data_IF_712537193238
#
_entry.id   IF_712537193238
#
_cell.length_a   1.000
_cell.length_b   1.000
_cell.length_c   1.000
_cell.angle_alpha   90.00
_cell.angle_beta   90.00
_cell.angle_gamma   90.00
#
_symmetry.space_group_name_H-M   'P 1'
#
loop_
_entity.id
_entity.type
_entity.pdbx_description
1 polymer ?
#
# COMPACT_ATOMS: atom_id res chain seq x y z
N UNK A 1 26.68 -28.35 -1.22
CA UNK A 1 25.35 -27.90 -1.99
C UNK A 1 26.16 -26.34 -1.24
N UNK A 2 27.07 -25.08 -2.12
CA UNK A 2 27.79 -24.08 -1.35
C UNK A 2 26.88 -22.95 -1.47
N UNK A 3 26.74 -23.06 0.24
CA UNK A 3 25.61 -21.76 0.55
C UNK A 3 26.55 -20.52 -0.35
N UNK A 4 25.80 -19.62 -1.25
CA UNK A 4 25.86 -18.74 -1.85
C UNK A 4 25.92 -17.53 -0.87
N UNK A 5 27.00 -16.97 -0.55
CA UNK A 5 26.92 -15.90 0.43
C UNK A 5 26.26 -14.77 0.21
N UNK A 6 25.13 -14.42 1.27
CA UNK A 6 24.60 -13.34 0.84
C UNK A 6 25.04 -12.17 0.59
N UNK A 7 24.58 -11.29 -0.41
CA UNK A 7 25.30 -9.72 -0.49
C UNK A 7 24.47 -8.74 -0.57
N UNK A 8 24.54 -7.44 -0.73
CA UNK A 8 24.03 -6.46 -0.77
C UNK A 8 22.74 -6.07 -2.27
N UNK A 9 23.99 -7.10 -3.34
CA UNK A 9 23.09 -7.18 -4.75
C UNK A 9 22.61 -8.73 -4.60
N UNK A 10 22.08 -10.07 -3.49
CA UNK A 10 21.23 -10.52 -3.60
C UNK A 10 19.80 -10.30 -3.49
N UNK A 11 18.85 -10.76 -4.25
CA UNK A 11 17.58 -10.59 -4.18
C UNK A 11 16.87 -10.64 -2.98
N UNK A 12 15.88 -9.76 -2.65
CA UNK A 12 15.35 -9.63 -1.59
C UNK A 12 14.26 -10.69 -1.21
N UNK A 13 14.16 -12.07 -1.67
CA UNK A 13 13.65 -13.14 -0.95
C UNK A 13 14.98 -13.94 -0.73
N UNK A 14 16.24 -13.75 -1.31
CA UNK A 14 17.14 -14.04 -0.92
C UNK A 14 17.62 -13.84 0.45
N UNK A 15 17.37 -12.60 0.48
CA UNK A 15 18.45 -11.58 1.68
C UNK A 15 17.11 -12.08 3.17
N UNK A 16 16.41 -12.36 2.92
CA UNK A 16 15.12 -12.92 3.73
C UNK A 16 14.88 -14.07 4.23
N UNK A 17 15.60 -14.88 3.14
CA UNK A 17 15.45 -16.79 3.34
C UNK A 17 13.95 -16.94 3.15
N UNK A 18 13.23 -16.63 2.23
CA UNK A 18 11.85 -16.66 1.63
C UNK A 18 12.09 -17.31 0.66
N UNK A 19 10.71 -18.19 -0.12
CA UNK A 19 10.45 -18.46 -1.21
C UNK A 19 10.04 -16.98 -2.01
N UNK A 20 10.87 -17.23 -3.60
CA UNK A 20 10.76 -16.59 -4.58
C UNK A 20 8.92 -16.11 -5.81
N UNK A 21 8.06 -15.65 -4.58
CA UNK A 21 6.93 -16.32 -5.05
C UNK A 21 5.75 -14.97 -4.37
N UNK A 22 5.04 -14.76 -4.55
CA UNK A 22 3.53 -13.69 -4.86
C UNK A 22 3.61 -14.01 -3.22
N UNK A 23 2.75 -15.19 -2.90
CA UNK A 23 1.99 -16.17 -1.64
C UNK A 23 3.16 -15.54 -0.70
N UNK A 24 3.18 -14.63 0.07
CA UNK A 24 4.11 -14.57 1.12
C UNK A 24 3.27 -14.31 2.42
N UNK A 25 3.96 -15.08 3.69
CA UNK A 25 3.48 -14.93 5.43
C UNK A 25 3.95 -13.85 5.79
N UNK A 26 2.96 -12.81 6.03
CA UNK A 26 3.64 -11.29 6.45
C UNK A 26 4.08 -11.78 7.91
N UNK A 27 3.34 -12.50 8.88
CA UNK A 27 3.84 -12.70 10.03
C UNK A 27 5.09 -13.25 10.19
N UNK A 28 5.42 -14.08 9.35
CA UNK A 28 7.22 -14.87 8.75
C UNK A 28 8.24 -13.45 8.48
N UNK A 29 7.59 -12.56 7.74
CA UNK A 29 8.17 -11.85 7.16
C UNK A 29 8.60 -10.71 7.77
N UNK A 30 7.54 -9.99 8.91
CA UNK A 30 7.99 -9.24 10.28
C UNK A 30 8.71 -10.02 11.45
N UNK A 31 8.73 -10.98 11.11
CA UNK A 31 9.84 -11.62 12.48
C UNK A 31 11.32 -11.62 11.67
N UNK A 32 11.31 -11.70 10.54
CA UNK A 32 12.51 -11.87 9.73
C UNK A 32 13.13 -10.80 9.62
N UNK A 33 12.29 -9.42 9.12
CA UNK A 33 13.04 -8.14 9.26
C UNK A 33 13.36 -7.69 10.71
N UNK A 34 12.67 -8.67 11.89
CA UNK A 34 13.26 -7.68 13.25
C UNK A 34 14.66 -8.28 13.84
N UNK A 35 14.46 -9.95 13.11
CA UNK A 35 15.70 -10.77 13.40
C UNK A 35 17.48 -9.78 12.69
N UNK A 36 16.80 -9.90 11.24
CA UNK A 36 18.18 -8.84 10.31
C UNK A 36 18.41 -7.53 10.94
N UNK A 37 17.29 -6.85 11.06
CA UNK A 37 17.52 -5.43 12.14
C UNK A 37 18.30 -5.85 12.81
N UNK A 38 18.17 -6.34 14.17
CA UNK A 38 18.91 -7.08 15.07
C UNK A 38 20.19 -7.18 14.96
N UNK A 39 20.36 -7.96 13.82
CA UNK A 39 22.00 -8.61 13.50
C UNK A 39 22.58 -7.48 12.99
N UNK A 40 22.42 -6.51 12.18
CA UNK A 40 22.77 -5.27 11.50
C UNK A 40 22.59 -4.28 12.05
N UNK A 41 22.42 -4.15 12.83
CA UNK A 41 22.17 -2.70 13.70
C UNK A 41 23.64 -1.99 14.14
N UNK A 42 23.99 -0.57 14.04
CA UNK A 42 25.08 0.19 13.90
C UNK A 42 25.60 -0.06 15.28
N UNK A 43 24.94 -0.16 16.48
CA UNK A 43 24.95 -0.26 17.76
C UNK A 43 26.07 -1.11 18.20
N UNK A 44 25.67 -2.33 17.42
CA UNK A 44 26.59 -3.20 17.85
C UNK A 44 27.87 -3.68 17.38
N UNK A 45 28.01 -2.24 16.58
CA UNK A 45 29.29 -2.23 15.59
C UNK A 45 29.87 -0.68 15.88
N UNK A 46 29.25 -0.14 17.44
CA UNK A 46 30.01 1.06 17.44
C UNK A 46 31.49 1.16 18.11
N UNK A 47 31.54 -0.27 18.89
CA UNK A 47 33.33 -0.45 19.48
C UNK A 47 34.05 -0.58 18.13
N UNK A 48 33.51 -1.12 17.02
CA UNK A 48 34.26 -1.22 15.87
C UNK A 48 34.91 -0.36 15.10
N UNK A 49 35.97 -0.13 13.94
CA UNK A 49 36.37 0.37 13.46
C UNK A 49 35.17 1.09 12.27
N UNK A 50 35.18 2.58 11.67
CA UNK A 50 34.26 3.19 10.88
C UNK A 50 33.90 2.74 9.72
N UNK A 51 34.82 1.63 8.90
CA UNK A 51 34.05 1.06 8.26
C UNK A 51 33.29 -0.26 8.18
N UNK A 52 33.64 -0.93 9.55
CA UNK A 52 32.17 -1.77 9.85
C UNK A 52 31.18 -0.95 10.35
N UNK A 53 31.09 0.18 10.77
CA UNK A 53 29.97 0.99 10.84
C UNK A 53 29.15 1.31 9.65
N UNK A 54 29.79 1.69 8.47
CA UNK A 54 29.47 2.03 7.52
C UNK A 54 28.73 1.49 6.56
N UNK A 55 29.13 -0.16 6.72
CA UNK A 55 28.99 -1.68 6.25
C UNK A 55 27.19 -1.87 6.84
N UNK A 56 27.62 -1.90 8.46
CA UNK A 56 26.10 -2.26 9.40
C UNK A 56 25.10 -0.76 9.06
N UNK A 57 25.25 0.02 8.55
CA UNK A 57 24.16 1.10 8.00
C UNK A 57 23.58 0.47 6.85
N UNK A 58 24.35 0.05 5.74
CA UNK A 58 24.19 0.00 4.19
C UNK A 58 23.36 -1.49 4.26
N UNK A 59 23.82 -2.26 5.70
CA UNK A 59 22.83 -3.41 5.59
C UNK A 59 21.37 -3.09 6.01
N UNK A 60 21.79 -2.21 6.94
CA UNK A 60 19.97 -1.71 8.03
C UNK A 60 19.16 -1.16 6.85
N UNK A 61 19.46 -0.30 6.13
CA UNK A 61 18.90 0.16 4.85
C UNK A 61 18.73 -0.69 3.94
N UNK A 62 19.36 -1.26 3.37
CA UNK A 62 19.00 -2.72 2.49
C UNK A 62 18.42 -3.69 2.66
N UNK A 63 18.24 -3.98 4.11
CA UNK A 63 17.08 -5.03 5.07
C UNK A 63 15.52 -4.01 4.74
N UNK A 64 15.44 -3.15 5.17
CA UNK A 64 14.49 -2.16 5.37
C UNK A 64 13.85 -2.01 4.07
N UNK A 65 14.24 -1.67 2.86
CA UNK A 65 14.12 -1.80 1.71
C UNK A 65 13.98 -2.57 1.24
N UNK A 66 14.03 -4.12 1.28
CA UNK A 66 14.01 -5.32 1.04
C UNK A 66 12.35 -6.08 1.56
N UNK A 67 12.17 -5.24 2.92
CA UNK A 67 11.20 -5.33 3.73
C UNK A 67 9.45 -4.73 3.40
N UNK A 68 10.10 -3.17 2.85
CA UNK A 68 8.99 -2.45 2.11
C UNK A 68 8.79 -2.99 1.24
N UNK A 69 9.43 -3.93 0.00
CA UNK A 69 9.01 -4.52 -0.77
C UNK A 69 8.54 -5.48 -0.80
N UNK A 70 9.00 -6.53 -0.11
CA UNK A 70 8.21 -7.81 -0.10
C UNK A 70 6.85 -7.87 0.87
N UNK A 71 6.49 -7.45 1.66
CA UNK A 71 5.30 -6.85 2.78
C UNK A 71 4.35 -5.85 1.98
N UNK A 72 4.35 -5.31 0.92
CA UNK A 72 3.47 -4.90 0.18
C UNK A 72 3.29 -5.54 -1.30
N UNK A 73 1.95 -5.97 -1.73
CA UNK A 73 1.71 -6.74 -2.66
C UNK A 73 1.49 -6.23 -3.69
N UNK A 74 1.58 -5.11 -3.99
CA UNK A 74 1.87 -4.22 -5.05
C UNK A 74 3.24 -4.19 -5.54
N UNK A 75 4.25 -3.39 -4.74
CA UNK A 75 5.67 -3.63 -4.85
C UNK A 75 6.25 -5.35 -5.07
N UNK A 76 5.80 -5.72 -4.29
CA UNK A 76 6.52 -7.27 -4.17
C UNK A 76 5.83 -8.01 -6.03
N UNK A 77 5.03 -7.88 -6.34
CA UNK A 77 4.59 -8.36 -7.68
C UNK A 77 5.11 -7.72 -8.48
N UNK A 78 5.22 -6.31 -8.35
CA UNK A 78 6.05 -5.59 -9.34
C UNK A 78 7.50 -6.12 -9.79
N UNK A 79 8.17 -6.09 -8.52
CA UNK A 79 9.57 -7.11 -8.12
C UNK A 79 9.68 -8.47 -8.94
N UNK A 80 8.77 -8.99 -8.61
CA UNK A 80 8.81 -10.49 -9.18
C UNK A 80 8.58 -10.34 -10.92
N UNK A 81 8.27 -9.45 -11.36
CA UNK A 81 7.76 -9.26 -13.20
C UNK A 81 9.02 -8.42 -13.76
N UNK A 82 9.62 -7.50 -12.82
CA UNK A 82 11.13 -7.51 -12.99
C UNK A 82 12.38 -8.55 -13.08
N UNK A 83 11.94 -9.45 -11.95
CA UNK A 83 13.05 -10.29 -12.06
C UNK A 83 12.83 -11.49 -12.85
N UNK A 84 11.43 -11.59 -13.38
CA UNK A 84 11.04 -12.59 -14.72
C UNK A 84 11.50 -11.98 -15.97
N UNK A 85 12.19 -10.17 -16.20
CA UNK A 85 12.17 -10.01 -17.44
C UNK A 85 10.95 -9.22 -17.93
N UNK A 86 10.16 -8.89 -17.06
CA UNK A 86 8.99 -8.30 -17.73
C UNK A 86 8.83 -6.74 -16.81
N UNK A 87 9.37 -5.99 -16.62
CA UNK A 87 9.42 -5.04 -16.02
C UNK A 87 8.40 -4.27 -16.05
N UNK A 88 7.26 -3.36 -15.11
CA UNK A 88 6.00 -2.24 -15.34
C UNK A 88 6.29 -1.61 -15.98
N UNK A 89 6.82 -1.02 -16.58
CA UNK A 89 7.76 0.42 -16.64
C UNK A 89 6.53 1.16 -16.46
N UNK A 90 5.81 1.59 -16.00
CA UNK A 90 4.49 2.33 -15.52
C UNK A 90 3.94 3.96 -16.42
N UNK A 91 5.45 4.40 -16.46
CA UNK A 91 5.78 5.94 -16.53
C UNK A 91 5.34 6.29 -18.17
N UNK A 92 6.17 4.93 -18.83
CA UNK A 92 6.19 4.70 -20.65
C UNK A 92 5.11 3.78 -20.95
N UNK A 93 4.01 2.69 -20.51
CA UNK A 93 3.12 2.19 -21.13
C UNK A 93 2.16 1.37 -19.68
N UNK A 94 0.76 2.44 -19.78
CA UNK A 94 -0.72 2.46 -19.23
C UNK A 94 -1.59 1.31 -19.67
N UNK A 95 -0.65 0.18 -20.54
CA UNK A 95 -1.80 -0.97 -21.37
C UNK A 95 -2.42 -1.91 -20.11
N UNK A 96 -3.10 -2.23 -19.67
CA UNK A 96 -4.19 -2.78 -19.01
C UNK A 96 -4.69 -3.11 -19.42
N UNK A 97 -5.64 -4.35 -18.59
CA UNK A 97 -6.69 -5.28 -19.89
C UNK A 97 -7.82 -4.32 -19.89
N UNK A 98 -8.46 -4.65 -20.72
CA UNK A 98 -9.80 -3.81 -21.57
C UNK A 98 -10.28 -3.20 -20.44
N UNK A 99 -11.51 -4.82 -20.30
CA UNK A 99 -12.55 -4.52 -19.18
C UNK A 99 -12.37 -4.06 -17.87
N UNK A 100 -10.82 -3.63 -17.47
CA UNK A 100 -10.40 -2.77 -16.58
C UNK A 100 -10.70 -1.34 -16.79
N UNK A 101 -10.26 -1.61 -17.74
CA UNK A 101 -9.82 0.26 -19.00
C UNK A 101 -11.53 0.73 -19.06
N UNK A 102 -12.75 -0.05 -18.85
CA UNK A 102 -14.20 0.66 -18.54
C UNK A 102 -14.78 0.52 -17.46
N UNK A 103 -13.93 -0.64 -16.31
CA UNK A 103 -14.50 -0.26 -15.55
C UNK A 103 -14.06 1.01 -14.27
N UNK A 104 -12.88 1.40 -14.81
CA UNK A 104 -12.07 2.80 -14.39
C UNK A 104 -12.49 3.72 -14.81
N UNK A 105 -13.57 3.69 -15.80
CA UNK A 105 -14.05 4.71 -15.60
C UNK A 105 -15.29 5.20 -15.70
N UNK A 106 -16.15 3.71 -15.14
CA UNK A 106 -17.21 3.60 -14.22
C UNK A 106 -17.36 4.20 -13.06
N UNK A 107 -16.26 3.97 -12.13
CA UNK A 107 -15.75 4.27 -11.48
C UNK A 107 -15.16 5.63 -10.90
N UNK A 108 -15.11 6.81 -11.85
CA UNK A 108 -14.34 8.12 -11.80
C UNK A 108 -15.93 8.75 -11.60
N UNK A 109 -17.14 8.24 -12.64
CA UNK A 109 -18.01 9.12 -13.01
C UNK A 109 -19.19 8.59 -11.99
N UNK A 110 -19.03 7.46 -10.72
CA UNK A 110 -19.36 7.37 -9.93
C UNK A 110 -18.65 8.06 -8.74
N UNK A 111 -17.79 8.20 -8.66
CA UNK A 111 -17.12 9.41 -7.55
C UNK A 111 -17.07 10.46 -7.57
N UNK A 112 -17.70 11.37 -9.21
CA UNK A 112 -17.81 12.68 -9.55
C UNK A 112 -19.13 13.00 -8.84
N UNK A 113 -20.31 11.64 -9.20
CA UNK A 113 -21.34 12.09 -8.93
C UNK A 113 -21.86 12.10 -7.75
N UNK A 114 -20.75 11.39 -6.78
CA UNK A 114 -21.31 10.44 -5.57
C UNK A 114 -21.54 12.02 -4.69
N UNK A 115 -22.77 12.14 -3.72
CA UNK A 115 -23.49 13.10 -3.17
C UNK A 115 -23.02 12.90 -1.51
N UNK A 116 -23.30 11.85 -1.37
CA UNK A 116 -23.16 11.33 0.18
C UNK A 116 -21.77 10.39 0.31
N UNK A 117 -21.47 9.91 2.29
CA UNK A 117 -20.57 9.20 2.40
C UNK A 117 -21.27 7.59 2.19
N UNK A 118 -22.78 7.55 2.10
CA UNK A 118 -22.88 6.20 1.55
C UNK A 118 -22.75 6.01 0.21
N UNK A 119 -22.60 6.60 -0.60
CA UNK A 119 -22.64 6.11 -1.90
C UNK A 119 -20.78 6.18 -1.96
N UNK A 120 -19.96 6.50 -1.77
CA UNK A 120 -18.50 6.48 -1.92
C UNK A 120 -18.17 5.10 -0.57
N UNK A 121 -18.89 5.01 0.19
CA UNK A 121 -18.45 3.85 0.94
C UNK A 121 -19.11 2.61 0.15
N UNK A 122 -19.96 2.06 -0.40
CA UNK A 122 -20.43 1.79 -1.55
C UNK A 122 -19.52 1.50 -2.48
N UNK A 123 -18.76 2.59 -3.41
CA UNK A 123 -18.05 2.03 -4.39
C UNK A 123 -16.89 2.15 -4.06
N UNK A 124 -16.39 2.37 -2.51
CA UNK A 124 -14.97 1.82 -1.93
C UNK A 124 -15.31 0.24 -1.84
N UNK A 125 -16.44 -0.25 -1.10
CA UNK A 125 -16.67 -1.94 -1.03
C UNK A 125 -16.02 -2.82 -2.40
N UNK A 126 -16.84 -1.93 -3.51
CA UNK A 126 -16.46 -2.64 -4.93
C UNK A 126 -15.11 -2.37 -5.40
N UNK A 127 -14.71 -1.01 -5.33
CA UNK A 127 -13.05 -1.01 -5.67
C UNK A 127 -11.98 -2.35 -4.82
N UNK A 128 -12.49 -2.44 -3.31
CA UNK A 128 -11.84 -3.21 -2.75
C UNK A 128 -12.45 -4.40 -3.10
N UNK A 129 -13.09 -5.01 -3.66
CA UNK A 129 -13.30 -6.31 -3.95
C UNK A 129 -12.76 -6.69 -5.49
N UNK A 130 -12.60 -5.81 -6.77
CA UNK A 130 -11.81 -5.69 -7.06
C UNK A 130 -10.70 -5.81 -6.96
N UNK A 131 -9.86 -5.08 -6.11
CA UNK A 131 -8.10 -5.06 -5.53
C UNK A 131 -8.35 -7.15 -5.07
N UNK A 132 -9.47 -7.47 -4.31
CA UNK A 132 -8.65 -8.71 -3.70
C UNK A 132 -8.70 -9.74 -5.34
N UNK A 133 -9.92 -9.39 -6.18
CA UNK A 133 -9.93 -10.32 -7.42
C UNK A 133 -7.94 -10.65 -8.17
N UNK A 134 -7.91 -8.54 -8.32
CA UNK A 134 -6.50 -8.78 -8.77
C UNK A 134 -5.49 -9.63 -8.33
N UNK A 135 -5.44 -9.27 -6.96
CA UNK A 135 -4.44 -10.30 -6.09
C UNK A 135 -4.28 -11.59 -5.99
N UNK A 136 -5.62 -12.16 -6.20
CA UNK A 136 -5.80 -13.23 -6.45
C UNK A 136 -5.49 -13.86 -8.07
N UNK A 137 -5.96 -12.96 -8.70
CA UNK A 137 -5.03 -13.46 -10.05
C UNK A 137 -3.97 -13.08 -10.39
N UNK A 138 -3.18 -12.17 -9.95
CA UNK A 138 -1.10 -11.80 -9.48
C UNK A 138 -0.96 -13.30 -9.03
N UNK A 139 -1.29 -13.58 -8.09
CA UNK A 139 -0.92 -15.24 -7.60
C UNK A 139 -0.88 -16.26 -8.36
N UNK A 140 -1.92 -16.28 -9.19
CA UNK A 140 -1.73 -17.38 -10.26
C UNK A 140 -1.18 -17.24 -10.83
N UNK A 141 -1.20 -15.81 -11.58
CA UNK A 141 -0.41 -15.79 -12.92
C UNK A 141 1.32 -16.24 -12.29
N UNK A 142 1.50 -15.42 -11.27
CA UNK A 142 3.34 -15.39 -10.73
C UNK A 142 3.84 -16.25 -10.33
N UNK A 143 2.79 -17.44 -9.27
CA UNK A 143 3.36 -18.39 -8.76
C UNK A 143 2.82 -19.98 -8.98
N UNK A 144 2.08 -19.90 -9.94
CA UNK A 144 1.67 -21.30 -10.58
C UNK A 144 1.73 -20.80 -12.13
N UNK A 145 1.39 -19.91 -12.85
CA UNK A 145 1.60 -19.87 -14.05
C UNK A 145 3.17 -19.73 -14.48
N UNK A 146 3.86 -19.13 -13.54
CA UNK A 146 5.42 -18.34 -13.83
C UNK A 146 5.01 -17.26 -15.52
N UNK A 147 3.97 -16.93 -15.78
CA UNK A 147 3.73 -15.79 -16.58
C UNK A 147 3.80 -14.24 -15.99
N UNK A 148 5.01 -13.87 -15.84
CA UNK A 148 5.11 -12.41 -15.30
C UNK A 148 4.97 -11.23 -16.47
N UNK A 149 4.79 -11.74 -17.84
CA UNK A 149 4.33 -10.58 -18.98
C UNK A 149 3.07 -10.23 -18.74
N UNK A 150 1.76 -11.86 -18.05
CA UNK A 150 0.26 -11.47 -17.87
C UNK A 150 0.34 -10.35 -16.98
N UNK A 151 1.30 -10.91 -15.94
CA UNK A 151 0.90 -10.20 -14.42
C UNK A 151 0.88 -8.98 -14.68
N UNK A 152 2.09 -7.85 -15.49
CA UNK A 152 2.29 -6.54 -15.51
C UNK A 152 1.34 -6.25 -15.99
N UNK A 153 0.20 -6.26 -16.82
CA UNK A 153 -0.90 -5.82 -16.66
C UNK A 153 -2.15 -5.63 -15.53
N UNK A 154 -1.71 -6.57 -14.91
CA UNK A 154 -2.61 -6.81 -13.81
C UNK A 154 -2.10 -5.86 -12.34
N UNK A 155 -0.61 -5.71 -12.07
CA UNK A 155 0.23 -5.10 -11.37
C UNK A 155 -0.49 -3.80 -11.59
N UNK A 156 -0.58 -2.79 -12.94
CA UNK A 156 -0.79 -1.67 -13.31
C UNK A 156 -2.40 -1.02 -13.09
N UNK A 157 -2.94 -2.18 -13.75
CA UNK A 157 -4.53 -2.26 -12.47
C UNK A 157 -4.26 -1.79 -11.10
N UNK A 158 -3.83 -2.42 -10.59
CA UNK A 158 -3.72 -2.23 -9.43
C UNK A 158 -2.75 -1.22 -8.71
N UNK A 159 -2.11 -0.87 -9.44
CA UNK A 159 -1.42 0.54 -9.42
C UNK A 159 -2.13 1.69 -9.79
N UNK A 160 -3.69 1.48 -10.67
CA UNK A 160 -4.57 2.75 -10.56
C UNK A 160 -5.21 2.46 -9.30
N UNK A 161 -5.99 1.28 -8.85
CA UNK A 161 -6.84 1.05 -7.66
C UNK A 161 -5.77 1.72 -6.31
N UNK A 162 -4.90 1.87 -5.94
CA UNK A 162 -3.83 2.38 -4.98
C UNK A 162 -4.00 3.79 -5.43
N UNK A 163 -4.08 4.60 -6.59
CA UNK A 163 -4.61 5.89 -6.33
C UNK A 163 -5.70 6.18 -6.15
N UNK A 164 -6.57 5.61 -6.72
CA UNK A 164 -8.32 5.97 -6.83
C UNK A 164 -9.01 5.63 -5.13
N UNK A 165 -7.96 4.76 -4.33
CA UNK A 165 -8.58 4.73 -2.56
C UNK A 165 -8.06 6.10 -2.32
N UNK A 166 -7.26 6.51 -2.77
CA UNK A 166 -6.62 8.00 -2.16
C UNK A 166 -7.71 9.31 -2.46
N UNK A 167 -8.12 8.86 -3.41
CA UNK A 167 -9.09 9.88 -4.37
C UNK A 167 -10.03 9.88 -3.43
N UNK A 168 -10.77 8.29 -3.25
CA UNK A 168 -11.97 8.13 -2.43
C UNK A 168 -11.54 9.02 -0.72
N UNK A 169 -10.68 8.33 -0.43
CA UNK A 169 -10.45 9.34 1.20
C UNK A 169 -10.49 10.27 0.79
N UNK A 170 -10.46 10.94 0.33
CA UNK A 170 -10.34 12.53 0.31
C UNK A 170 -11.54 12.75 -0.49
N UNK A 171 -12.00 12.30 -0.96
CA UNK A 171 -13.96 12.93 -1.43
C UNK A 171 -14.70 12.32 0.13
N UNK A 172 -14.46 11.64 0.71
CA UNK A 172 -14.92 11.07 2.15
C UNK A 172 -14.77 12.04 3.02
N UNK A 173 -13.46 12.60 2.91
CA UNK A 173 -13.02 13.62 4.00
C UNK A 173 -13.80 15.30 3.47
N UNK A 174 -14.19 15.44 2.43
CA UNK A 174 -15.18 16.47 1.87
C UNK A 174 -16.26 16.70 2.34
N UNK A 175 -16.59 15.60 1.83
CA UNK A 175 -18.17 15.11 2.75
C UNK A 175 -18.73 15.67 3.58
N UNK A 176 -17.29 14.88 4.17
CA UNK A 176 -17.49 14.68 6.11
C UNK A 176 -17.39 16.11 6.46
N UNK A 177 -17.07 17.21 5.47
CA UNK A 177 -16.25 18.80 6.48
C UNK A 177 -17.89 19.20 6.19
N UNK A 178 -18.24 19.21 4.89
CA UNK A 178 -19.33 19.76 4.16
C UNK A 178 -21.20 19.30 5.65
N UNK A 179 -21.01 18.59 6.21
CA UNK A 179 -21.90 17.77 7.14
C UNK A 179 -21.92 18.21 8.43
N UNK A 180 -20.51 18.58 9.03
CA UNK A 180 -20.22 19.52 10.18
C UNK A 180 -20.55 20.99 10.17
N UNK A 181 -19.94 21.30 8.82
CA UNK A 181 -20.43 23.02 8.79
C UNK A 181 -21.85 23.29 9.18
N UNK A 182 -22.71 22.98 8.86
CA UNK A 182 -24.35 23.24 9.54
C UNK A 182 -24.83 23.16 10.54
N UNK A 183 -23.87 22.21 11.48
CA UNK A 183 -24.45 21.31 12.57
C UNK A 183 -23.57 22.63 13.56
N UNK A 184 -22.32 22.96 13.40
CA UNK A 184 -21.60 23.69 14.35
C UNK A 184 -22.30 25.15 14.09
N UNK A 185 -23.27 25.78 12.66
CA UNK A 185 -23.93 27.27 12.75
C UNK A 185 -25.16 26.92 13.60
N UNK A 186 -25.53 25.57 13.51
CA UNK A 186 -27.19 25.35 14.72
C UNK A 186 -26.94 25.75 15.85
N UNK A 187 -25.56 25.50 16.34
CA UNK A 187 -25.12 25.30 17.79
C UNK A 187 -24.85 26.48 18.28
N UNK A 188 -24.20 27.42 17.49
CA UNK A 188 -24.15 28.83 17.87
C UNK A 188 -25.08 29.56 18.06
N UNK A 189 -26.38 29.10 17.59
CA UNK A 189 -27.36 30.12 17.26
C UNK A 189 -28.64 29.70 18.28
N UNK A 190 -28.60 29.06 19.28
CA UNK A 190 -28.82 28.29 20.35
C UNK A 190 -29.35 29.96 21.46
N UNK A 191 -30.52 30.32 21.50
CA UNK A 191 -31.16 31.20 21.85
C UNK A 191 -30.42 31.63 23.71
N UNK A 192 -30.08 32.71 23.74
CA UNK A 192 -29.40 32.74 25.86
C UNK A 192 -30.73 33.29 26.42
N UNK A 193 -31.28 31.76 27.24
CA UNK A 193 -31.93 31.68 28.22
C UNK A 193 -31.75 32.86 29.11
N UNK A 194 -32.71 34.20 29.31
CA UNK A 194 -33.15 34.90 30.00
C UNK A 194 -33.30 34.54 31.37
N UNK A 195 -32.12 34.79 32.11
CA UNK A 195 -31.91 34.59 33.66
C UNK A 195 -32.86 35.50 34.21
N UNK A 196 -33.96 34.84 34.95
CA UNK A 196 -35.32 35.61 36.00
C UNK A 196 -34.75 35.90 37.00
N UNK A 197 -34.29 37.30 37.29
CA UNK A 197 -33.88 38.10 38.61
C UNK A 197 -35.32 37.45 39.29
N UNK A 198 -34.74 36.54 40.17
CA UNK A 198 -35.68 36.68 41.57
C UNK A 198 -35.53 37.87 41.91
N UNK A 199 -36.87 38.83 42.08
CA UNK A 199 -36.44 39.71 43.39
C UNK A 199 -37.42 39.95 44.72
N UNK A 200 -36.35 39.51 45.75
CA UNK A 200 -37.05 38.82 46.89
C UNK A 200 -37.72 40.31 47.65
N UNK A 201 -38.73 39.59 48.72
CA UNK A 201 -39.18 40.91 49.20
C UNK A 201 -39.35 39.77 50.49
#
# INVERSE_FOLDING_TARGET
MTEKAITLASSDFVLFGVPQQFAQDRAALDTRWKELQREAHPDKFAAQNAAAQRRAMQWSVRINEAYQRLKDPLKRAAYLCELGGAPVNAENNTAMPAQFLMQQMEWREALDAAGSLAEVEALQAEVMASRSDLLHKLEQLLDRQHDPAQAVGQVRALMFIERFCADMDLRLEQLEQVEVEPQRATAAAAPAVPMLRQVAR
#
